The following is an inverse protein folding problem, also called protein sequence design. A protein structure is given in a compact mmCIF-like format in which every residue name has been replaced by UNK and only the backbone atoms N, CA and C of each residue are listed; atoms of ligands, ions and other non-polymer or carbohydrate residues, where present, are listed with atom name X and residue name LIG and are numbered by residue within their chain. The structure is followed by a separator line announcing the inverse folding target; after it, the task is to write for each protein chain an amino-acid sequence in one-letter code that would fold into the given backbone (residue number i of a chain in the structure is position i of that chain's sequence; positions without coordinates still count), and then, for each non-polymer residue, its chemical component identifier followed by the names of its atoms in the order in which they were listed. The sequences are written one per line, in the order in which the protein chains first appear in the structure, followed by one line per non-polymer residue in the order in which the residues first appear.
data_IF_644128616315
#
_entry.id   IF_644128616315
#
_cell.length_a   1.000
_cell.length_b   1.000
_cell.length_c   1.000
_cell.angle_alpha   90.00
_cell.angle_beta   90.00
_cell.angle_gamma   90.00
#
_symmetry.space_group_name_H-M   'P 1'
#
loop_
_entity.id
_entity.type
_entity.pdbx_description
1 polymer ?
#
# COMPACT_ATOMS: atom_id res chain seq x y z
N UNK A 1 5.58 -21.18 18.21
CA UNK A 1 6.09 -20.11 17.17
C UNK A 1 6.55 -19.01 18.10
N UNK A 2 7.33 -18.52 18.38
CA UNK A 2 7.82 -17.58 19.49
C UNK A 2 7.39 -15.80 18.71
N UNK A 3 6.80 -15.62 19.66
CA UNK A 3 6.29 -13.92 18.96
C UNK A 3 7.56 -12.87 19.67
N UNK A 4 7.22 -11.94 18.72
CA UNK A 4 7.70 -10.71 19.69
C UNK A 4 9.14 -10.45 18.87
N UNK A 5 10.58 -10.25 19.23
CA UNK A 5 11.56 -10.01 18.90
C UNK A 5 12.29 -11.03 17.94
N UNK A 6 12.09 -12.07 18.66
CA UNK A 6 13.13 -13.24 17.86
C UNK A 6 12.39 -13.73 16.43
N UNK A 7 10.78 -13.32 16.12
CA UNK A 7 10.65 -13.70 14.90
C UNK A 7 10.83 -12.56 13.54
N UNK A 8 11.06 -11.20 13.80
CA UNK A 8 11.38 -10.26 13.20
C UNK A 8 12.42 -10.25 11.91
N UNK A 9 13.12 -10.81 12.48
CA UNK A 9 14.81 -11.16 11.56
C UNK A 9 14.18 -12.04 10.51
N UNK A 10 13.02 -12.80 10.28
CA UNK A 10 12.25 -13.56 8.77
C UNK A 10 11.46 -12.73 8.28
N UNK A 11 11.85 -11.04 8.61
CA UNK A 11 10.78 -10.48 7.83
C UNK A 11 11.81 -9.70 6.68
N UNK A 12 13.07 -9.65 7.09
CA UNK A 12 14.28 -8.85 6.01
C UNK A 12 14.06 -9.42 4.79
N UNK A 13 14.14 -10.35 4.76
CA UNK A 13 14.16 -10.88 3.46
C UNK A 13 13.67 -10.09 1.49
N UNK A 14 12.41 -10.65 1.81
CA UNK A 14 11.41 -9.86 0.43
C UNK A 14 10.18 -9.20 1.16
N UNK A 15 10.68 -7.80 0.06
CA UNK A 15 9.96 -6.70 -0.13
C UNK A 15 8.57 -7.02 -0.66
N UNK A 16 7.32 -6.69 0.23
CA UNK A 16 5.85 -6.55 -0.03
C UNK A 16 5.70 -5.88 -0.79
N UNK A 17 5.80 -4.70 -0.82
CA UNK A 17 5.23 -3.36 -0.85
C UNK A 17 6.36 -2.22 -1.82
N UNK A 18 6.14 -2.19 -2.76
CA UNK A 18 7.09 -1.17 -3.72
C UNK A 18 6.12 0.29 -4.22
N UNK A 19 7.12 1.34 -5.14
CA UNK A 19 6.30 2.54 -5.57
C UNK A 19 5.23 1.77 -6.79
N UNK A 20 4.41 2.67 -6.23
CA UNK A 20 3.18 2.71 -7.65
C UNK A 20 3.80 3.62 -8.44
N UNK A 21 3.65 3.35 -9.78
CA UNK A 21 3.63 3.74 -10.86
C UNK A 21 2.52 4.65 -11.10
N UNK A 22 1.19 4.60 -10.68
CA UNK A 22 0.32 5.59 -10.73
C UNK A 22 0.35 6.86 -9.72
N UNK A 23 0.21 6.25 -8.34
CA UNK A 23 0.27 7.46 -7.38
C UNK A 23 1.76 7.78 -6.72
N UNK A 24 3.27 7.11 -7.27
CA UNK A 24 4.11 7.51 -6.73
C UNK A 24 4.37 7.12 -4.90
N UNK A 25 3.53 6.25 -4.11
CA UNK A 25 3.22 5.62 -2.76
C UNK A 25 3.91 4.56 -3.25
N UNK A 26 4.68 4.15 -2.08
CA UNK A 26 5.47 2.95 -1.73
C UNK A 26 4.26 1.88 -1.69
N UNK A 27 3.07 1.34 -1.69
CA UNK A 27 2.24 0.92 -1.67
C UNK A 27 1.78 -0.33 -2.52
N UNK A 28 1.90 -0.63 -3.95
CA UNK A 28 2.03 -1.19 -4.89
C UNK A 28 2.43 -2.62 -4.34
N UNK A 29 1.50 -4.01 -4.12
CA UNK A 29 1.79 -5.03 -3.78
C UNK A 29 2.43 -5.92 -4.91
N UNK A 30 3.34 -6.15 -4.94
CA UNK A 30 4.24 -7.03 -5.60
C UNK A 30 3.63 -8.83 -6.35
N UNK A 31 3.65 -9.06 -5.54
CA UNK A 31 3.04 -10.96 -5.81
C UNK A 31 1.48 -10.45 -5.83
N UNK A 32 0.51 -9.37 -5.37
CA UNK A 32 -1.23 -9.15 -5.93
C UNK A 32 -0.94 -8.41 -7.14
N UNK A 33 -0.06 -7.96 -7.67
CA UNK A 33 0.05 -7.07 -8.89
C UNK A 33 -1.03 -5.66 -8.88
N UNK A 34 -1.44 -5.27 -7.42
CA UNK A 34 -2.22 -4.08 -6.65
C UNK A 34 -2.00 -3.50 -6.04
N UNK A 35 -2.40 -2.07 -6.21
CA UNK A 35 -1.92 -0.93 -4.80
C UNK A 35 -3.09 -0.63 -4.03
N UNK A 36 -2.40 -0.60 -2.67
CA UNK A 36 -3.27 -0.61 -1.60
C UNK A 36 -3.40 1.15 -1.28
N UNK A 37 -3.28 1.33 -1.92
CA UNK A 37 -3.61 3.14 -1.93
C UNK A 37 -4.32 3.77 -2.92
N UNK A 38 -3.62 3.75 -4.39
CA UNK A 38 -4.82 4.06 -5.24
C UNK A 38 -5.83 3.14 -5.52
N UNK A 39 -5.68 1.93 -5.34
CA UNK A 39 -5.82 0.75 -6.48
C UNK A 39 -5.72 0.14 -7.94
N UNK A 40 -4.39 0.82 -7.96
CA UNK A 40 -3.58 0.21 -9.49
C UNK A 40 -3.60 -1.00 -9.39
N UNK A 41 -4.11 -1.38 -10.82
CA UNK A 41 -4.14 -3.20 -10.93
C UNK A 41 -5.06 -4.00 -10.25
N UNK A 42 -6.59 -3.31 -9.70
CA UNK A 42 -7.21 -3.64 -9.55
C UNK A 42 -8.42 -3.01 -10.08
N UNK A 43 -8.29 -1.89 -9.93
CA UNK A 43 -9.36 -0.76 -10.61
C UNK A 43 -8.93 0.33 -11.24
N UNK A 44 -9.90 0.69 -12.61
CA UNK A 44 -9.49 2.28 -13.10
C UNK A 44 -9.61 3.14 -12.45
N UNK A 45 -10.85 2.76 -11.47
CA UNK A 45 -11.17 4.34 -10.45
C UNK A 45 -10.13 4.19 -9.54
N UNK A 46 -9.89 5.24 -9.51
CA UNK A 46 -9.28 5.54 -7.93
C UNK A 46 -9.74 5.47 -6.84
N UNK A 47 -8.83 3.94 -5.57
CA UNK A 47 -9.84 3.77 -4.72
C UNK A 47 -9.97 4.87 -3.35
N UNK A 48 -11.30 5.12 -3.32
CA UNK A 48 -11.74 6.38 -2.38
C UNK A 48 -12.55 5.67 -1.37
N UNK A 49 -12.92 6.14 0.13
CA UNK A 49 -13.96 5.48 1.04
C UNK A 49 -14.10 6.60 1.39
N UNK A 50 -15.47 6.75 1.98
CA UNK A 50 -16.09 7.79 2.79
C UNK A 50 -15.45 8.31 4.26
N UNK A 51 -15.15 7.18 4.72
CA UNK A 51 -14.27 7.14 5.46
C UNK A 51 -12.76 7.97 5.63
N UNK A 52 -12.12 8.22 4.47
CA UNK A 52 -11.09 8.82 4.07
C UNK A 52 -10.36 9.54 4.28
N UNK A 53 -9.99 10.29 5.54
CA UNK A 53 -9.38 11.30 5.47
C UNK A 53 -8.24 12.09 4.70
N UNK A 54 -7.70 11.21 3.85
CA UNK A 54 -6.27 11.37 2.78
C UNK A 54 -7.21 11.32 1.40
N UNK A 55 -6.91 12.30 0.55
CA UNK A 55 -6.87 11.86 -1.26
C UNK A 55 -5.90 10.58 -1.21
N UNK A 56 -5.44 9.67 -2.09
CA UNK A 56 -5.22 8.32 -2.36
C UNK A 56 -3.83 8.72 -2.92
N UNK A 57 -4.33 10.01 -4.16
CA UNK A 57 -2.93 10.28 -5.15
C UNK A 57 -2.01 11.73 -4.69
N UNK A 58 -3.21 12.73 -4.07
CA UNK A 58 -2.13 13.98 -3.82
C UNK A 58 -2.03 13.78 -2.11
N UNK A 59 -2.57 12.81 -1.29
CA UNK A 59 -2.25 12.88 0.09
C UNK A 59 -2.94 14.34 0.97
N UNK A 60 -3.25 15.08 0.07
CA UNK A 60 -4.03 16.62 1.00
C UNK A 60 -5.02 15.61 1.45
N UNK A 61 -4.99 16.59 2.99
CA UNK A 61 -6.40 15.95 3.89
C UNK A 61 -7.64 16.65 3.09
N UNK A 62 -9.12 15.74 3.32
CA UNK A 62 -10.23 16.07 2.46
C UNK A 62 -10.86 16.66 3.44
N UNK A 63 -10.51 16.57 5.08
CA UNK A 63 -10.98 17.34 5.96
C UNK A 63 -10.13 18.44 6.64
#
# INVERSE_FOLDING_TARGET
MVKGTPSMGKKSGKKTHIRCRRCGRRAYHVRKKRCAACGFGKSRKIRRYKWQNKHPLTRKRIV
#
